data_IF_689763198393
#
_entry.id   IF_689763198393
#
_cell.length_a   1.000
_cell.length_b   1.000
_cell.length_c   1.000
_cell.angle_alpha   90.00
_cell.angle_beta   90.00
_cell.angle_gamma   90.00
#
_symmetry.space_group_name_H-M   'P 1'
#
loop_
_entity.id
_entity.type
_entity.pdbx_description
1 polymer ?
#
# COMPACT_ATOMS: atom_id res chain seq x y z
N UNK A 1 1.08 28.69 2.96
CA UNK A 1 1.67 27.56 3.56
C UNK A 1 0.68 26.29 3.62
N UNK A 2 1.47 25.16 2.83
CA UNK A 2 0.61 24.65 3.11
C UNK A 2 0.25 23.23 3.93
N UNK A 3 -1.15 22.88 4.49
CA UNK A 3 -1.48 22.25 5.43
C UNK A 3 -1.45 20.71 5.07
N UNK A 4 -0.69 19.80 5.78
CA UNK A 4 -0.85 18.60 5.14
C UNK A 4 -1.86 17.91 5.43
N UNK A 5 -1.83 17.00 4.15
CA UNK A 5 -3.40 16.02 3.79
C UNK A 5 -2.77 14.64 5.59
N UNK A 6 -4.21 14.82 6.12
CA UNK A 6 -4.49 13.75 7.02
C UNK A 6 -4.79 12.35 6.15
N UNK A 7 -3.53 11.86 5.78
CA UNK A 7 -3.28 10.51 5.22
C UNK A 7 -3.50 9.59 6.66
N UNK A 8 -4.46 8.50 6.14
CA UNK A 8 -4.15 7.40 7.34
C UNK A 8 -2.90 6.76 6.70
N UNK A 9 -2.11 6.24 7.94
CA UNK A 9 -0.82 5.95 7.94
C UNK A 9 -0.44 3.98 6.56
N UNK A 10 -1.73 3.76 6.57
CA UNK A 10 -1.89 2.73 5.79
C UNK A 10 -2.41 2.82 4.26
N UNK A 11 -2.12 2.92 3.36
CA UNK A 11 -3.28 2.41 1.83
C UNK A 11 -2.76 1.45 1.19
N UNK A 12 -3.71 0.27 1.08
CA UNK A 12 -3.33 -0.94 0.17
C UNK A 12 -3.42 -0.06 -1.21
N UNK A 13 -2.60 -0.68 -2.33
CA UNK A 13 -3.23 -0.77 -3.92
C UNK A 13 -4.43 -0.70 -4.23
N UNK A 14 -4.47 -0.07 -4.81
CA UNK A 14 -6.76 0.41 -5.26
C UNK A 14 -7.16 1.16 -3.91
N UNK A 15 -6.70 1.23 -3.09
CA UNK A 15 -7.59 2.30 -2.23
C UNK A 15 -7.15 3.96 -2.45
N UNK A 16 -8.45 4.82 -2.10
CA UNK A 16 -8.33 6.29 -2.44
C UNK A 16 -7.64 6.89 -1.83
N UNK A 17 -6.49 7.42 -2.03
CA UNK A 17 -5.76 8.63 -1.61
C UNK A 17 -6.37 9.72 -1.82
N UNK A 18 -6.55 10.52 -0.68
CA UNK A 18 -7.20 12.08 -1.03
C UNK A 18 -5.97 12.82 -0.76
N UNK A 19 -5.28 14.19 -1.24
CA UNK A 19 -4.46 15.14 -1.15
C UNK A 19 -5.61 16.17 -1.08
N UNK A 20 -5.72 16.93 -0.02
CA UNK A 20 -6.16 18.03 -0.46
C UNK A 20 -5.54 19.30 0.74
N UNK A 21 -5.66 20.59 0.27
CA UNK A 21 -4.99 21.71 0.90
C UNK A 21 -5.34 22.89 -0.07
N UNK A 22 -4.40 24.04 0.67
CA UNK A 22 -5.04 25.25 0.43
C UNK A 22 -3.63 25.91 -0.02
N UNK A 23 -3.54 26.61 -1.20
CA UNK A 23 -2.58 27.56 -1.32
C UNK A 23 -2.65 29.26 -0.84
N UNK A 24 -1.87 29.43 -0.16
CA UNK A 24 -1.36 31.18 0.52
C UNK A 24 -0.99 31.81 0.01
N UNK A 25 -1.18 33.17 -0.07
CA UNK A 25 0.09 34.55 -1.04
C UNK A 25 0.49 34.41 0.93
N UNK A 26 1.50 35.56 0.51
CA UNK A 26 2.59 36.28 1.60
C UNK A 26 1.96 36.52 2.39
N UNK A 27 0.74 36.91 2.69
CA UNK A 27 -0.30 37.21 3.92
C UNK A 27 -1.24 36.11 4.37
N UNK A 28 -1.39 34.89 4.19
CA UNK A 28 -1.95 33.76 4.53
C UNK A 28 -3.50 33.92 3.95
N UNK A 29 -3.78 34.81 2.73
CA UNK A 29 -5.12 34.72 1.90
C UNK A 29 -5.20 33.03 1.04
N UNK A 30 -6.15 32.60 1.12
CA UNK A 30 -6.56 31.74 0.03
C UNK A 30 -6.09 32.08 -1.46
N UNK A 31 -5.52 31.96 -2.45
CA UNK A 31 -5.28 31.59 -4.03
C UNK A 31 -6.44 31.06 -4.16
N UNK A 32 -7.35 30.95 -5.25
CA UNK A 32 -8.39 30.94 -5.82
C UNK A 32 -8.47 30.42 -7.46
N UNK A 33 -9.14 29.70 -8.08
CA UNK A 33 -8.56 29.39 -9.33
C UNK A 33 -7.11 29.35 -9.69
N UNK A 34 -6.35 28.89 -8.98
CA UNK A 34 -4.72 28.57 -9.30
C UNK A 34 -5.05 27.13 -10.22
N UNK A 35 -4.07 26.82 -10.95
CA UNK A 35 -4.12 25.56 -11.45
C UNK A 35 -3.08 25.10 -10.77
N UNK A 36 -3.08 23.62 -9.78
CA UNK A 36 -2.05 23.30 -9.42
C UNK A 36 -1.95 21.64 -9.88
N UNK A 37 -0.71 20.90 -9.84
CA UNK A 37 -0.33 19.54 -10.65
C UNK A 37 0.26 18.92 -9.11
N UNK A 38 -0.62 17.67 -9.12
CA UNK A 38 0.49 16.54 -8.35
C UNK A 38 1.22 15.87 -9.10
N UNK A 39 2.12 15.71 -7.61
CA UNK A 39 3.49 14.73 -8.73
C UNK A 39 3.81 13.97 -7.18
N UNK A 40 4.00 12.40 -7.31
CA UNK A 40 4.33 12.06 -6.56
C UNK A 40 5.41 11.00 -7.24
N UNK A 41 6.45 10.80 -6.81
CA UNK A 41 7.44 10.36 -6.67
C UNK A 41 8.07 8.91 -6.09
N UNK A 42 9.35 8.20 -6.34
CA UNK A 42 9.87 7.30 -5.45
C UNK A 42 10.14 8.15 -4.68
N UNK A 43 10.79 7.31 -3.17
CA UNK A 43 12.43 7.84 -2.19
C UNK A 43 13.27 7.71 -2.70
N UNK A 44 13.43 7.73 -4.37
CA UNK A 44 14.53 7.96 -5.56
C UNK A 44 14.48 9.09 -6.43
N UNK A 45 13.59 9.51 -5.91
CA UNK A 45 13.30 11.21 -6.78
C UNK A 45 12.92 10.65 -8.08
N UNK A 46 11.87 9.09 -8.10
CA UNK A 46 11.47 8.90 -9.73
C UNK A 46 10.37 9.47 -10.02
N UNK A 47 9.77 10.50 -10.95
CA UNK A 47 8.73 10.88 -11.25
C UNK A 47 7.39 9.32 -11.41
N UNK A 48 6.59 9.37 -11.03
CA UNK A 48 5.83 7.93 -11.23
C UNK A 48 4.32 8.55 -11.25
N UNK A 49 3.94 9.88 -10.94
CA UNK A 49 2.60 10.43 -11.67
C UNK A 49 1.75 10.15 -12.43
N UNK A 50 2.78 9.99 -13.51
CA UNK A 50 1.42 9.37 -14.91
C UNK A 50 0.92 7.96 -14.94
N UNK A 51 1.77 7.15 -13.56
CA UNK A 51 1.29 5.53 -13.07
C UNK A 51 0.23 5.47 -12.60
N UNK A 52 -0.06 6.84 -11.42
CA UNK A 52 -1.63 6.57 -10.77
C UNK A 52 -2.65 6.88 -11.31
N UNK A 53 -3.90 6.12 -11.13
CA UNK A 53 -5.04 6.76 -11.96
C UNK A 53 -5.83 7.70 -10.87
N UNK A 54 -6.57 9.08 -11.57
CA UNK A 54 -7.42 9.50 -10.83
C UNK A 54 -8.20 8.62 -10.95
N UNK A 55 -9.26 9.07 -9.61
CA UNK A 55 -10.82 8.25 -9.38
C UNK A 55 -11.62 9.44 -9.76
N UNK A 56 -10.94 10.61 -10.14
CA UNK A 56 -12.33 11.92 -10.84
C UNK A 56 -12.19 11.22 -11.84
N UNK A 57 -13.30 11.32 -12.57
CA UNK A 57 -13.60 10.98 -14.07
C UNK A 57 -13.04 11.99 -14.92
N UNK A 58 -12.07 13.23 -14.77
CA UNK A 58 -11.83 14.01 -15.70
C UNK A 58 -10.40 13.21 -16.20
N UNK A 59 -9.69 12.49 -15.70
CA UNK A 59 -8.62 11.86 -15.99
C UNK A 59 -7.14 13.22 -16.37
N UNK A 60 -7.00 14.00 -15.54
CA UNK A 60 -6.54 15.20 -15.17
C UNK A 60 -5.20 14.76 -13.81
N UNK A 61 -3.95 15.02 -14.21
CA UNK A 61 -2.75 14.47 -13.28
C UNK A 61 -3.19 16.60 -12.36
N UNK A 62 -4.31 16.97 -13.12
CA UNK A 62 -4.18 18.83 -12.88
C UNK A 62 -5.33 18.96 -12.42
N UNK A 63 -5.49 20.02 -11.11
CA UNK A 63 -6.89 20.25 -10.41
C UNK A 63 -6.58 21.95 -10.51
N UNK A 64 -8.19 22.61 -10.85
CA UNK A 64 -7.99 24.16 -10.05
C UNK A 64 -8.36 23.62 -8.78
N UNK A 65 -7.70 25.15 -8.21
CA UNK A 65 -8.15 24.85 -6.60
C UNK A 65 -9.50 26.04 -6.28
N UNK A 66 -10.41 25.54 -5.85
CA UNK A 66 -11.95 25.67 -5.78
C UNK A 66 -12.22 27.33 -5.88
N UNK A 67 -13.19 27.92 -6.60
CA UNK A 67 -13.31 29.19 -7.38
C UNK A 67 -13.96 29.33 -5.55
N UNK A 68 -14.36 28.86 -4.49
CA UNK A 68 -15.18 29.60 -3.59
C UNK A 68 -13.75 30.05 -2.17
N UNK A 69 -12.87 28.98 -1.83
CA UNK A 69 -12.69 29.02 -0.86
C UNK A 69 -10.86 28.51 -0.94
N UNK A 70 -10.48 28.59 -2.45
CA UNK A 70 -8.70 28.13 -2.76
C UNK A 70 -8.47 26.87 -2.63
N UNK A 71 -9.29 25.53 -1.84
CA UNK A 71 -9.09 24.79 -1.33
C UNK A 71 -8.71 23.57 -3.24
N UNK A 72 -8.06 22.75 -2.79
CA UNK A 72 -7.18 22.01 -3.44
C UNK A 72 -7.89 20.66 -3.45
N UNK A 73 -8.32 19.37 -3.87
CA UNK A 73 -8.36 18.24 -3.77
C UNK A 73 -7.75 17.11 -4.60
N UNK A 74 -7.01 16.38 -4.91
CA UNK A 74 -6.44 15.56 -5.86
C UNK A 74 -6.99 14.29 -5.17
N UNK A 75 -7.96 13.07 -5.97
CA UNK A 75 -8.33 11.56 -5.29
C UNK A 75 -7.67 10.94 -6.41
N UNK A 76 -6.67 10.10 -6.12
CA UNK A 76 -6.14 8.72 -7.23
C UNK A 76 -5.99 7.64 -6.21
N UNK A 77 -5.82 6.78 -7.23
CA UNK A 77 -5.17 5.37 -6.57
C UNK A 77 -3.99 4.94 -7.37
N UNK A 78 -3.03 3.97 -6.13
CA UNK A 78 -1.88 3.39 -6.78
C UNK A 78 -2.45 2.43 -7.68
N UNK A 79 -1.78 1.90 -8.42
CA UNK A 79 -1.96 0.82 -9.47
C UNK A 79 -1.60 -0.13 -8.02
N UNK A 80 -2.22 -1.61 -8.27
CA UNK A 80 -2.33 -3.05 -7.54
C UNK A 80 -0.40 -3.60 -7.97
N UNK A 81 0.24 -3.01 -9.20
CA UNK A 81 1.51 -3.02 -9.10
C UNK A 81 2.80 -2.45 -8.43
N UNK A 82 2.41 -1.29 -7.84
CA UNK A 82 3.09 -0.29 -7.10
C UNK A 82 2.78 -0.39 -5.96
N UNK A 83 3.94 -0.72 -5.02
CA UNK A 83 4.13 -0.81 -3.43
C UNK A 83 5.55 -0.27 -2.52
N UNK A 84 5.73 0.40 -1.93
CA UNK A 84 6.89 1.33 -1.49
C UNK A 84 6.29 2.65 -0.68
N UNK A 85 7.46 3.37 -0.49
CA UNK A 85 7.29 4.48 0.20
C UNK A 85 7.44 5.64 -1.30
N UNK A 86 6.46 6.77 -0.97
CA UNK A 86 6.16 7.35 -2.00
C UNK A 86 6.38 9.07 -1.54
N UNK A 87 6.80 9.81 -2.18
CA UNK A 87 6.89 11.20 -1.68
C UNK A 87 6.17 12.06 -2.75
N UNK A 88 5.06 12.55 -2.19
CA UNK A 88 3.46 13.20 -2.50
C UNK A 88 3.71 14.78 -2.87
N UNK A 89 3.83 15.52 -3.95
CA UNK A 89 3.77 17.33 -3.46
C UNK A 89 2.71 17.31 -4.22
N UNK A 90 2.04 18.82 -4.07
CA UNK A 90 1.14 19.96 -5.32
C UNK A 90 2.09 20.67 -5.25
N UNK A 91 2.27 20.67 -6.41
CA UNK A 91 2.70 22.47 -7.27
C UNK A 91 2.10 22.95 -7.71
N UNK A 92 2.22 24.54 -7.72
CA UNK A 92 1.95 25.46 -8.64
C UNK A 92 2.22 25.10 -10.30
N UNK A 93 1.04 25.49 -11.02
CA UNK A 93 1.27 25.28 -12.69
C UNK A 93 1.61 26.86 -12.91
N UNK A 94 2.24 27.31 -13.76
CA UNK A 94 2.62 28.68 -14.15
C UNK A 94 2.54 29.59 -13.18
N UNK A 95 1.74 30.73 -14.13
CA UNK A 95 2.45 32.29 -12.99
C UNK A 95 0.61 32.77 -12.86
N UNK A 96 0.79 32.67 -11.71
CA UNK A 96 -0.33 33.09 -11.17
C UNK A 96 -0.22 34.39 -10.69
N UNK A 97 -1.51 35.63 -11.44
CA UNK A 97 -1.72 36.63 -10.84
C UNK A 97 -2.64 36.48 -9.94
N UNK A 98 -2.61 37.44 -8.52
CA UNK A 98 -3.41 37.24 -8.02
C UNK A 98 -4.24 38.69 -8.14
N UNK A 99 -5.90 38.43 -8.07
CA UNK A 99 -6.51 39.58 -8.22
C UNK A 99 -7.50 40.12 -6.95
N UNK A 100 -7.08 39.43 -5.98
CA UNK A 100 -7.59 40.09 -4.69
C UNK A 100 -7.51 41.52 -4.63
N UNK A 101 -8.93 42.10 -3.93
CA UNK A 101 -8.61 43.58 -4.44
C UNK A 101 -7.66 44.15 -3.31
N UNK A 102 -6.70 43.50 -2.30
CA UNK A 102 -6.13 43.78 -1.27
C UNK A 102 -4.74 43.46 -1.98
N UNK A 103 -4.25 42.91 -2.85
CA UNK A 103 -3.18 42.94 -3.37
C UNK A 103 -3.07 43.70 -4.70
N UNK A 104 -2.36 44.70 -4.49
CA UNK A 104 -1.85 45.47 -5.22
C UNK A 104 -1.52 45.22 -7.00
N UNK A 105 -2.35 45.49 -7.98
CA UNK A 105 -2.22 44.59 -9.47
C UNK A 105 -1.13 44.22 -9.85
N UNK A 106 0.03 43.78 -9.34
CA UNK A 106 1.28 43.83 -10.06
C UNK A 106 2.20 42.91 -9.50
N UNK A 107 1.91 42.10 -8.39
CA UNK A 107 2.95 41.05 -7.84
C UNK A 107 2.67 40.20 -8.65
N UNK A 108 3.92 39.71 -9.13
CA UNK A 108 3.73 38.06 -10.06
C UNK A 108 4.70 37.36 -8.79
N UNK A 109 3.93 36.57 -8.17
CA UNK A 109 4.57 35.65 -7.23
C UNK A 109 5.55 34.52 -8.12
N UNK A 110 6.97 34.96 -7.88
CA UNK A 110 7.45 33.67 -8.33
C UNK A 110 7.54 32.43 -7.50
N UNK A 111 6.68 31.78 -7.08
CA UNK A 111 6.75 30.56 -5.89
C UNK A 111 7.66 29.69 -6.28
N UNK A 112 8.89 30.04 -5.39
CA UNK A 112 9.66 29.01 -6.10
C UNK A 112 9.46 27.43 -5.30
N UNK A 113 9.15 26.65 -6.02
CA UNK A 113 8.10 25.24 -5.96
C UNK A 113 9.87 25.01 -4.59
N UNK A 114 9.02 24.67 -3.53
CA UNK A 114 9.70 23.79 -2.12
C UNK A 114 9.57 22.42 -2.80
N UNK A 115 10.84 21.97 -3.04
CA UNK A 115 11.33 20.82 -3.22
C UNK A 115 11.11 19.83 -2.67
N UNK A 116 10.55 19.91 -0.64
CA UNK A 116 10.59 19.07 -0.24
C UNK A 116 9.31 18.52 -0.05
N UNK A 117 9.26 16.86 0.36
CA UNK A 117 7.94 16.13 0.29
C UNK A 117 6.80 16.86 1.52
N UNK A 118 5.91 16.84 0.95
CA UNK A 118 4.87 17.82 1.96
C UNK A 118 4.19 16.52 2.23
N UNK A 119 4.29 14.99 1.93
CA UNK A 119 3.20 14.11 2.78
C UNK A 119 3.92 12.86 1.92
N UNK A 120 4.51 12.04 2.92
CA UNK A 120 5.15 10.42 2.88
C UNK A 120 3.98 9.74 2.77
N UNK A 121 4.11 8.81 1.84
CA UNK A 121 3.45 7.84 1.56
C UNK A 121 3.58 6.08 2.10
N UNK A 122 3.33 5.21 2.62
CA UNK A 122 3.59 3.84 2.78
C UNK A 122 2.41 3.17 1.92
N UNK A 123 3.30 2.73 1.12
CA UNK A 123 1.80 2.10 -0.28
C UNK A 123 2.11 0.36 -0.18
N UNK A 124 1.67 -0.82 0.48
CA UNK A 124 1.48 -2.05 0.67
C UNK A 124 1.17 -2.77 -0.37
N UNK A 125 1.58 -3.49 -0.80
CA UNK A 125 1.30 -4.50 -1.47
C UNK A 125 -0.06 -5.62 -1.12
N UNK A 126 -0.44 -5.86 -1.46
CA UNK A 126 -2.23 -6.85 -0.38
C UNK A 126 -1.53 -8.16 -1.10
N UNK A 127 -1.68 -9.11 -0.43
CA UNK A 127 -1.56 -10.36 -1.10
C UNK A 127 -2.52 -11.73 -0.91
N UNK A 128 -2.56 -12.75 -1.53
CA UNK A 128 -3.46 -13.77 -1.35
C UNK A 128 -2.65 -14.87 -1.40
N UNK A 129 -2.82 -15.88 -0.40
CA UNK A 129 -2.21 -17.09 0.11
C UNK A 129 -3.78 -18.32 0.04
N UNK A 130 -3.14 -18.97 -0.63
CA UNK A 130 -3.89 -20.79 -0.56
C UNK A 130 -2.75 -21.54 0.28
N UNK A 131 -3.88 -22.12 1.23
CA UNK A 131 -3.14 -23.15 2.18
C UNK A 131 -4.38 -24.42 1.97
N UNK A 132 -2.98 -25.60 2.06
CA UNK A 132 -3.51 -26.99 2.01
C UNK A 132 -2.59 -27.95 2.68
N UNK A 133 -3.34 -28.76 3.26
CA UNK A 133 -2.70 -30.05 3.98
C UNK A 133 -3.09 -31.55 3.75
N UNK A 134 -1.99 -32.09 3.82
CA UNK A 134 -2.70 -33.78 3.85
C UNK A 134 -1.59 -34.70 4.79
N UNK A 135 -1.77 -35.93 5.31
CA UNK A 135 -3.32 -36.61 5.69
C UNK A 135 -3.72 -36.06 6.28
N UNK A 136 -5.17 -35.92 5.85
CA UNK A 136 -6.39 -35.85 6.98
C UNK A 136 -6.47 -35.50 8.59
N UNK A 137 -6.17 -37.06 8.61
CA UNK A 137 -5.51 -37.45 10.96
C UNK A 137 -4.27 -37.11 10.79
N UNK A 138 -4.68 -36.08 11.12
CA UNK A 138 -3.26 -35.22 12.14
C UNK A 138 -2.62 -35.96 13.32
N UNK A 139 -1.51 -36.97 13.93
CA UNK A 139 -1.74 -37.72 14.88
C UNK A 139 -0.13 -37.69 14.93
N UNK A 140 0.35 -37.33 16.48
CA UNK A 140 1.40 -37.62 16.72
C UNK A 140 2.97 -37.99 16.42
N UNK A 141 3.82 -37.37 16.04
CA UNK A 141 5.22 -38.58 14.67
C UNK A 141 4.72 -38.79 13.71
N UNK A 142 3.49 -38.47 13.18
CA UNK A 142 2.67 -38.50 11.56
C UNK A 142 3.70 -37.34 10.95
N UNK A 143 4.24 -37.49 9.67
CA UNK A 143 4.69 -36.51 8.68
C UNK A 143 3.42 -35.64 7.92
N UNK A 144 3.25 -34.36 8.11
CA UNK A 144 2.33 -33.82 7.30
C UNK A 144 3.14 -32.78 6.48
N UNK A 145 2.30 -32.93 5.23
CA UNK A 145 2.46 -32.00 4.36
C UNK A 145 1.66 -30.82 3.87
N UNK A 146 2.24 -29.46 4.42
CA UNK A 146 1.44 -28.74 4.27
C UNK A 146 2.31 -28.02 2.97
N UNK A 147 1.28 -27.52 1.62
CA UNK A 147 1.28 -26.37 0.52
C UNK A 147 0.05 -25.33 0.38
N UNK A 148 0.74 -24.67 -0.92
CA UNK A 148 -0.34 -23.53 -1.54
C UNK A 148 0.71 -22.64 -2.65
N UNK A 149 -0.21 -21.13 -2.66
CA UNK A 149 0.76 -20.40 -3.49
C UNK A 149 -0.09 -19.34 -2.42
N UNK A 150 1.24 -18.46 -2.45
CA UNK A 150 1.00 -16.76 -2.26
C UNK A 150 1.37 -16.09 -3.39
N UNK A 151 0.54 -15.23 -3.50
CA UNK A 151 0.51 -14.29 -4.59
C UNK A 151 -0.25 -12.94 -4.32
N UNK A 152 0.54 -12.06 -5.01
CA UNK A 152 -0.23 -10.55 -5.01
C UNK A 152 -1.53 -10.38 -5.42
N UNK A 153 -2.41 -9.51 -4.89
CA UNK A 153 -3.89 -9.11 -4.94
C UNK A 153 -3.87 -9.43 -7.03
N UNK A 154 -3.13 -8.70 -7.67
CA UNK A 154 -2.86 -8.80 -9.03
C UNK A 154 -2.88 -10.18 -9.73
N UNK A 155 -2.62 -11.21 -9.09
CA UNK A 155 -1.91 -12.82 -9.00
C UNK A 155 -0.85 -12.89 -9.84
N UNK A 156 0.38 -11.73 -9.95
CA UNK A 156 1.86 -12.43 -9.35
C UNK A 156 2.47 -12.53 -8.64
N UNK A 157 2.93 -14.04 -8.77
CA UNK A 157 3.62 -14.92 -7.70
C UNK A 157 4.58 -14.03 -6.69
N UNK A 158 4.91 -14.17 -5.77
CA UNK A 158 5.29 -13.54 -4.90
C UNK A 158 6.89 -14.40 -4.62
N UNK A 159 7.94 -13.94 -4.71
CA UNK A 159 9.03 -14.67 -5.18
C UNK A 159 9.96 -14.70 -3.83
N UNK A 160 9.87 -13.94 -2.44
CA UNK A 160 10.36 -13.42 -1.46
C UNK A 160 9.26 -13.70 -0.21
N UNK A 161 10.11 -13.86 0.75
CA UNK A 161 9.55 -13.75 2.03
C UNK A 161 8.72 -15.04 2.61
N UNK A 162 9.02 -15.11 3.93
CA UNK A 162 9.14 -15.82 5.21
C UNK A 162 7.73 -16.53 5.49
N UNK A 163 7.28 -18.28 5.13
CA UNK A 163 5.87 -18.38 5.41
C UNK A 163 6.03 -19.04 6.70
N UNK A 164 5.40 -18.80 7.93
CA UNK A 164 5.29 -19.75 8.96
C UNK A 164 3.96 -20.86 9.22
N UNK A 165 4.23 -21.95 9.57
CA UNK A 165 2.96 -22.53 9.32
C UNK A 165 2.69 -22.90 11.26
N UNK A 166 1.68 -22.79 11.90
CA UNK A 166 1.50 -22.73 13.11
C UNK A 166 -0.33 -23.46 13.00
N UNK A 167 0.12 -24.02 14.29
CA UNK A 167 -0.61 -25.61 14.59
C UNK A 167 -1.28 -24.96 16.38
N UNK A 168 -3.53 -25.31 16.05
CA UNK A 168 -3.83 -24.69 17.30
C UNK A 168 -4.89 -26.14 17.64
N UNK A 169 -4.84 -26.21 19.01
CA UNK A 169 -5.88 -27.53 19.45
C UNK A 169 -7.19 -26.79 19.64
N UNK A 170 -8.20 -27.62 19.84
CA UNK A 170 -9.70 -26.99 20.00
C UNK A 170 -9.50 -25.67 20.68
N UNK A 171 -8.81 -26.02 21.93
CA UNK A 171 -8.83 -24.53 22.54
C UNK A 171 -8.17 -23.28 21.87
N UNK A 172 -7.76 -23.38 20.90
CA UNK A 172 -6.94 -22.17 19.97
C UNK A 172 -5.29 -22.08 20.64
N UNK A 173 -4.75 -22.60 21.54
CA UNK A 173 -3.85 -22.60 22.14
C UNK A 173 -2.65 -23.10 20.86
N UNK A 174 -1.47 -22.63 20.73
CA UNK A 174 -0.73 -22.55 19.93
C UNK A 174 0.56 -24.17 20.53
N UNK A 175 0.03 -25.14 19.87
CA UNK A 175 0.70 -26.70 19.72
C UNK A 175 2.40 -26.25 19.58
N UNK A 176 2.41 -26.16 18.55
CA UNK A 176 3.71 -25.84 17.46
C UNK A 176 3.85 -25.01 16.29
N UNK A 177 5.08 -24.54 16.29
CA UNK A 177 5.52 -23.79 15.20
C UNK A 177 6.20 -24.66 14.36
N UNK A 178 5.78 -25.19 13.02
CA UNK A 178 6.55 -25.93 12.17
C UNK A 178 7.42 -24.61 11.57
N UNK A 179 8.59 -25.06 11.32
CA UNK A 179 9.79 -24.42 10.38
C UNK A 179 9.56 -23.81 9.52
N UNK A 180 9.93 -22.35 9.60
CA UNK A 180 10.04 -21.43 8.49
C UNK A 180 10.04 -21.83 7.00
N UNK A 181 9.65 -21.74 5.68
CA UNK A 181 9.64 -22.32 4.40
C UNK A 181 9.78 -20.68 3.73
N UNK A 182 10.71 -20.79 2.61
CA UNK A 182 10.28 -19.61 1.41
C UNK A 182 9.71 -20.34 0.70
N UNK A 183 8.91 -19.18 0.13
CA UNK A 183 8.23 -19.58 -1.61
C UNK A 183 9.29 -20.35 -1.98
N UNK A 184 8.90 -21.84 -3.20
CA UNK A 184 9.89 -21.70 -4.14
C UNK A 184 9.87 -20.49 -5.34
N UNK A 185 10.73 -20.35 -5.75
CA UNK A 185 10.66 -19.63 -6.67
C UNK A 185 10.32 -19.73 -8.36
N UNK A 186 9.60 -20.62 -8.29
CA UNK A 186 8.79 -21.29 -9.73
C UNK A 186 7.45 -21.22 -8.89
N UNK A 187 6.67 -20.24 -9.65
CA UNK A 187 4.93 -20.12 -9.19
C UNK A 187 4.41 -19.48 -8.24
N UNK A 188 5.54 -19.04 -7.14
CA UNK A 188 4.79 -19.04 -5.88
C UNK A 188 4.25 -19.89 -5.26
N UNK A 189 4.99 -20.79 -5.56
CA UNK A 189 4.21 -22.36 -4.32
C UNK A 189 5.21 -22.23 -3.48
N UNK A 190 5.01 -23.00 -2.28
CA UNK A 190 5.64 -23.50 -1.21
C UNK A 190 4.93 -25.03 -0.48
N UNK A 191 6.33 -25.81 -0.12
CA UNK A 191 5.29 -26.90 0.66
C UNK A 191 6.40 -27.10 1.47
N UNK A 192 5.77 -27.80 2.44
CA UNK A 192 7.02 -28.44 3.70
C UNK A 192 6.82 -29.42 4.06
N UNK A 193 7.27 -30.41 5.20
CA UNK A 193 6.81 -31.63 5.53
C UNK A 193 7.48 -31.23 6.74
N UNK A 194 6.31 -31.41 7.67
CA UNK A 194 6.38 -31.47 9.31
C UNK A 194 5.98 -32.68 9.61
N UNK A 195 6.70 -33.36 11.18
CA UNK A 195 6.69 -34.31 11.52
C UNK A 195 5.86 -33.76 13.08
N UNK A 196 4.58 -33.59 13.35
CA UNK A 196 3.67 -33.96 14.63
C UNK A 196 4.65 -34.25 15.63
N UNK A 197 4.70 -33.41 16.52
CA UNK A 197 5.44 -33.74 17.68
C UNK A 197 4.66 -33.65 19.20
N UNK A 198 3.17 -33.12 19.06
CA UNK A 198 1.93 -33.67 20.08
C UNK A 198 0.80 -33.74 19.55
N UNK A 199 -0.31 -34.21 20.56
CA UNK A 199 -1.52 -34.95 20.03
C UNK A 199 -2.60 -34.16 20.12
N UNK A 200 -3.51 -33.98 19.65
CA UNK A 200 -4.57 -33.12 19.05
C UNK A 200 -4.60 -31.87 18.71
N UNK A 201 -4.07 -31.73 17.48
CA UNK A 201 -4.05 -30.02 16.61
C UNK A 201 -6.13 -30.80 15.37
N UNK A 202 -6.50 -29.69 15.70
CA UNK A 202 -7.62 -29.46 15.09
C UNK A 202 -7.59 -28.79 13.81
N UNK A 203 -6.45 -27.67 13.91
CA UNK A 203 -6.09 -26.59 12.90
C UNK A 203 -4.87 -26.28 12.49
N UNK A 204 -4.61 -26.02 11.27
CA UNK A 204 -3.33 -25.79 10.85
C UNK A 204 -3.43 -24.19 9.96
N UNK A 205 -2.46 -23.40 10.67
CA UNK A 205 -3.00 -21.86 10.14
C UNK A 205 -1.17 -22.08 9.35
N UNK A 206 -1.37 -21.32 7.90
CA UNK A 206 -0.34 -20.75 7.46
C UNK A 206 0.20 -19.42 7.48
N UNK A 207 0.69 -18.45 8.11
CA UNK A 207 0.92 -17.38 8.08
C UNK A 207 2.34 -16.62 7.26
N UNK A 208 1.92 -15.93 6.15
CA UNK A 208 3.16 -15.36 5.76
C UNK A 208 3.47 -13.89 6.70
N UNK A 209 4.55 -13.24 7.09
CA UNK A 209 5.11 -12.33 7.63
C UNK A 209 5.49 -11.14 6.93
N UNK A 210 5.20 -9.90 7.08
CA UNK A 210 5.70 -9.08 6.10
C UNK A 210 7.37 -9.19 6.13
N UNK A 211 7.82 -8.98 5.20
CA UNK A 211 9.29 -8.45 4.56
C UNK A 211 9.31 -7.90 5.44
N UNK A 212 10.42 -7.17 6.55
CA UNK A 212 10.49 -5.79 6.71
C UNK A 212 11.57 -4.88 5.88
N UNK A 213 11.34 -3.63 5.48
CA UNK A 213 11.31 -2.64 3.93
C UNK A 213 10.89 -3.51 2.66
N UNK A 214 10.13 -4.76 3.09
CA UNK A 214 9.28 -5.02 1.35
C UNK A 214 8.00 -4.03 1.21
N UNK A 215 7.39 -4.09 1.98
CA UNK A 215 6.00 -3.22 2.03
C UNK A 215 4.87 -4.49 1.04
N UNK A 216 4.47 -5.43 1.87
CA UNK A 216 4.08 -6.52 1.69
C UNK A 216 3.49 -6.91 2.83
N UNK A 217 2.03 -7.03 2.68
CA UNK A 217 0.88 -6.84 3.61
C UNK A 217 1.26 -8.62 4.39
N UNK A 218 1.25 -9.11 5.74
CA UNK A 218 1.30 -10.29 5.59
C UNK A 218 -0.13 -10.80 5.38
N UNK A 219 -0.37 -11.80 5.27
CA UNK A 219 -1.56 -12.64 5.47
C UNK A 219 -1.68 -14.16 6.38
N UNK A 220 -2.86 -14.28 6.85
CA UNK A 220 -2.95 -15.37 7.60
C UNK A 220 -3.86 -16.23 7.32
N UNK A 221 -4.14 -17.65 6.99
CA UNK A 221 -5.42 -18.34 6.27
C UNK A 221 -5.00 -19.98 6.82
N UNK A 222 -6.15 -20.49 7.24
CA UNK A 222 -6.40 -21.53 7.96
C UNK A 222 -6.54 -22.48 6.75
N UNK A 223 -5.14 -23.81 6.48
CA UNK A 223 -5.07 -24.75 5.65
C UNK A 223 -6.15 -25.41 5.77
N UNK A 224 -6.75 -26.46 4.43
CA UNK A 224 -8.18 -27.23 4.05
C UNK A 224 -7.36 -28.36 3.84
N UNK A 225 -7.76 -29.24 4.30
CA UNK A 225 -7.65 -30.58 4.03
C UNK A 225 -7.77 -30.97 2.47
N UNK A 226 -6.46 -31.11 1.50
CA UNK A 226 -6.77 -31.54 0.58
C UNK A 226 -5.89 -32.92 -0.32
N UNK A 227 -6.23 -33.58 -0.83
CA UNK A 227 -5.55 -34.98 -1.67
C UNK A 227 -4.39 -34.45 -2.70
N UNK A 228 -3.68 -34.19 -2.48
CA UNK A 228 -2.88 -33.50 -4.06
C UNK A 228 -2.56 -34.81 -4.85
#
# INVERSE_FOLDING_TARGET
MLSTPDGNDYTRGDDIVTVSGFFDDAYGNHIKNAQVQLIVETKTNTDVTSLISSWISSGEDFQYTSSSNGQFVFQFRFPTSMHGLYDIRVEFVGHYKDTAPSCPAEQYYLITIDSTPEYEATIWAGTSLTAYYYPSSVMMGQPITVWGTLTFDNGTVVNSGTLNVTFVDEYGELCDAGGFTQPTVSAGDYSQGITITWAGSDTIYVEFFDVPGSYIEGVKKQATYNEP
#
